data_IF_983210175566
#
_entry.id   IF_983210175566
#
_cell.length_a   1.000
_cell.length_b   1.000
_cell.length_c   1.000
_cell.angle_alpha   90.00
_cell.angle_beta   90.00
_cell.angle_gamma   90.00
#
_symmetry.space_group_name_H-M   'P 1'
#
loop_
_entity.id
_entity.type
_entity.pdbx_description
1 polymer ?
#
# COMPACT_ATOMS: atom_id res chain seq x y z
N UNK A 1 -11.43 -11.56 -24.08
CA UNK A 1 -10.35 -12.51 -23.41
C UNK A 1 -11.03 -13.87 -22.56
N UNK A 2 -11.66 -13.76 -21.95
CA UNK A 2 -12.69 -15.02 -21.29
C UNK A 2 -13.69 -14.65 -21.26
N UNK A 3 -15.31 -15.09 -21.30
CA UNK A 3 -16.31 -14.98 -21.39
C UNK A 3 -16.72 -14.37 -20.50
N UNK A 4 -15.98 -14.26 -19.01
CA UNK A 4 -15.94 -13.56 -17.85
C UNK A 4 -15.29 -12.31 -17.37
N UNK A 5 -14.33 -12.24 -18.39
CA UNK A 5 -13.37 -11.02 -18.48
C UNK A 5 -13.81 -9.66 -18.78
N UNK A 6 -14.01 -8.95 -17.06
CA UNK A 6 -14.11 -7.69 -17.10
C UNK A 6 -13.26 -6.70 -16.60
N UNK A 7 -12.64 -6.25 -17.46
CA UNK A 7 -11.73 -5.42 -17.34
C UNK A 7 -11.84 -3.58 -16.76
N UNK A 8 -12.90 -3.43 -16.08
CA UNK A 8 -13.45 -2.11 -15.61
C UNK A 8 -12.32 -2.01 -14.37
N UNK A 9 -11.51 -1.47 -14.21
CA UNK A 9 -10.82 -0.92 -13.60
C UNK A 9 -12.06 0.46 -12.39
N UNK A 10 -12.40 -0.09 -11.46
CA UNK A 10 -13.06 0.35 -10.67
C UNK A 10 -11.79 1.26 -9.46
N UNK A 11 -10.88 -0.01 -8.71
CA UNK A 11 -9.64 0.80 -7.85
C UNK A 11 -8.62 0.16 -9.08
N UNK A 12 -7.70 1.51 -8.59
CA UNK A 12 -5.98 0.56 -9.10
C UNK A 12 -4.83 1.93 -8.71
N UNK A 13 -4.22 1.63 -8.56
CA UNK A 13 -2.82 2.15 -8.50
C UNK A 13 -3.01 3.95 -9.05
N UNK A 14 -2.30 4.88 -9.06
CA UNK A 14 -1.84 5.92 -9.79
C UNK A 14 -0.47 5.60 -10.04
N UNK A 15 -0.08 6.03 -11.27
CA UNK A 15 1.51 5.83 -11.80
C UNK A 15 2.45 6.51 -10.74
N UNK A 16 1.65 7.79 -10.19
CA UNK A 16 3.15 7.95 -9.35
C UNK A 16 2.82 7.08 -8.24
N UNK A 17 2.45 6.21 -7.41
CA UNK A 17 2.20 5.35 -6.49
C UNK A 17 3.42 4.62 -6.78
N UNK A 18 3.04 3.71 -7.83
CA UNK A 18 4.18 2.90 -8.31
C UNK A 18 5.89 3.23 -8.33
N UNK A 19 6.61 4.70 -7.79
CA UNK A 19 7.49 4.89 -7.73
C UNK A 19 7.79 4.79 -6.34
N UNK A 20 7.22 4.31 -5.45
CA UNK A 20 7.13 3.90 -3.82
C UNK A 20 8.63 2.70 -4.36
N UNK A 21 8.58 1.52 -4.94
CA UNK A 21 9.55 0.49 -5.54
C UNK A 21 10.62 1.28 -6.14
N UNK A 22 11.76 0.53 -5.46
CA UNK A 22 12.80 0.55 -6.53
C UNK A 22 12.47 -0.89 -7.72
N UNK A 23 13.32 -0.43 -8.36
CA UNK A 23 13.62 -1.38 -9.39
C UNK A 23 13.98 -2.52 -8.71
N UNK A 24 14.72 -2.87 -8.24
CA UNK A 24 15.26 -4.31 -7.39
C UNK A 24 14.22 -4.57 -6.23
N UNK A 25 12.84 -4.19 -6.55
CA UNK A 25 12.11 -4.59 -5.41
C UNK A 25 10.88 -5.82 -6.38
N UNK A 26 10.95 -6.86 -5.71
CA UNK A 26 10.29 -7.62 -6.29
C UNK A 26 8.83 -7.47 -6.41
N UNK A 27 8.25 -6.99 -5.48
CA UNK A 27 6.82 -6.64 -5.76
C UNK A 27 6.50 -5.37 -6.75
N UNK A 28 7.78 -4.83 -7.61
CA UNK A 28 7.09 -4.00 -8.78
C UNK A 28 7.59 -4.72 -10.32
N UNK A 29 8.00 -6.30 -10.26
CA UNK A 29 8.32 -6.80 -11.02
C UNK A 29 6.87 -7.30 -11.90
N UNK A 30 7.00 -7.88 -13.21
CA UNK A 30 5.70 -8.39 -13.82
C UNK A 30 5.46 -9.99 -12.63
N UNK A 31 4.21 -9.19 -13.24
CA UNK A 31 3.07 -10.78 -12.14
C UNK A 31 3.46 -10.84 -10.66
N UNK A 32 3.92 -9.87 -10.06
CA UNK A 32 4.23 -10.08 -8.79
C UNK A 32 2.90 -9.09 -8.20
N UNK A 33 2.99 -8.16 -7.68
CA UNK A 33 2.09 -7.18 -7.04
C UNK A 33 1.28 -6.75 -8.07
N UNK A 34 1.49 -6.22 -9.28
CA UNK A 34 0.81 -5.38 -9.86
C UNK A 34 0.73 -6.50 -11.64
N UNK A 35 -0.30 -6.53 -11.94
CA UNK A 35 -0.08 -7.19 -13.24
C UNK A 35 -0.92 -6.48 -14.78
N UNK A 36 -0.18 -6.06 -15.59
CA UNK A 36 -0.62 -5.60 -16.73
C UNK A 36 -0.86 -6.66 -18.01
N UNK A 37 -0.35 -7.88 -17.49
CA UNK A 37 -0.64 -8.76 -18.53
C UNK A 37 -1.10 -10.02 -18.37
N UNK A 38 -2.25 -10.66 -19.13
CA UNK A 38 -3.08 -11.99 -18.92
C UNK A 38 -3.26 -12.51 -19.84
N UNK A 39 -3.16 -13.61 -19.69
CA UNK A 39 -3.18 -15.00 -20.65
C UNK A 39 -4.00 -16.07 -20.20
N UNK A 40 -4.95 -16.39 -21.22
CA UNK A 40 -6.08 -17.54 -21.05
C UNK A 40 -5.23 -18.38 -21.18
N UNK A 41 -5.02 -19.59 -19.95
CA UNK A 41 -4.30 -19.97 -20.06
C UNK A 41 -4.73 -21.96 -21.31
N UNK A 42 -6.35 -21.65 -21.51
CA UNK A 42 -6.88 -23.08 -22.18
C UNK A 42 -6.83 -22.47 -23.98
N UNK A 43 -6.67 -20.89 -24.47
CA UNK A 43 -6.61 -20.16 -25.90
C UNK A 43 -5.66 -19.75 -26.33
N UNK A 44 -4.66 -19.77 -25.20
CA UNK A 44 -3.47 -18.68 -25.33
C UNK A 44 -3.92 -17.28 -25.57
N UNK A 45 -4.58 -16.52 -25.68
CA UNK A 45 -5.05 -15.43 -25.83
C UNK A 45 -4.48 -14.56 -24.44
N UNK A 46 -3.98 -13.64 -24.72
CA UNK A 46 -3.07 -12.27 -24.32
C UNK A 46 -3.85 -11.32 -24.36
N UNK A 47 -4.34 -10.97 -22.97
CA UNK A 47 -4.76 -8.98 -23.30
C UNK A 47 -3.78 -8.22 -21.96
N UNK A 48 -3.09 -7.05 -23.16
CA UNK A 48 -2.47 -6.10 -22.17
C UNK A 48 -3.10 -4.89 -21.83
N UNK A 49 -3.03 -4.48 -20.11
CA UNK A 49 -3.97 -3.55 -19.80
C UNK A 49 -2.75 -2.46 -20.40
N UNK A 50 -3.22 -0.97 -20.44
CA UNK A 50 -2.66 0.11 -20.63
C UNK A 50 -1.72 0.23 -19.31
N UNK A 51 -0.63 1.10 -19.94
CA UNK A 51 0.43 1.76 -18.61
C UNK A 51 0.17 1.97 -17.24
N UNK A 52 -0.98 3.41 -17.69
CA UNK A 52 -1.38 3.69 -16.49
C UNK A 52 -2.89 2.83 -15.61
N UNK A 53 -3.17 1.44 -16.01
CA UNK A 53 -4.32 0.86 -15.86
C UNK A 53 -3.84 -0.86 -15.14
N UNK A 54 -2.74 -0.89 -14.24
CA UNK A 54 -2.48 -2.42 -13.98
C UNK A 54 -3.82 -2.82 -12.86
N UNK A 55 -3.62 -3.71 -13.00
CA UNK A 55 -4.13 -4.72 -11.96
C UNK A 55 -3.68 -4.62 -10.41
N UNK A 56 -4.14 -5.27 -9.95
CA UNK A 56 -3.33 -5.51 -8.10
C UNK A 56 -3.54 -7.29 -7.87
N UNK A 57 -2.79 -7.89 -7.71
CA UNK A 57 -2.72 -9.40 -7.37
C UNK A 57 -3.60 -9.47 -5.98
N UNK A 58 -4.15 -8.77 -5.22
CA UNK A 58 -4.73 -8.63 -4.03
C UNK A 58 -6.11 -8.68 -4.38
N UNK A 59 -6.82 -8.46 -5.80
CA UNK A 59 -8.07 -8.72 -5.83
C UNK A 59 -8.16 -9.76 -6.94
N UNK A 60 -6.70 -10.14 -7.52
CA UNK A 60 -7.44 -11.43 -8.85
C UNK A 60 -7.11 -12.52 -8.66
N UNK A 61 -8.37 -12.98 -9.41
CA UNK A 61 -9.22 -14.28 -8.80
C UNK A 61 -9.03 -15.06 -10.63
N UNK A 62 -8.51 -15.91 -10.95
CA UNK A 62 -8.16 -16.39 -11.93
C UNK A 62 -9.39 -17.13 -12.58
N UNK A 63 -10.14 -17.67 -11.34
CA UNK A 63 -11.25 -18.90 -11.84
C UNK A 63 -12.24 -18.05 -12.01
N UNK A 64 -12.81 -16.54 -10.96
CA UNK A 64 -13.62 -16.26 -11.20
C UNK A 64 -13.38 -15.64 -12.86
N UNK A 65 -12.11 -15.30 -13.24
CA UNK A 65 -11.91 -14.41 -14.69
C UNK A 65 -12.45 -15.73 -15.48
N UNK A 66 -12.12 -16.95 -15.29
CA UNK A 66 -11.79 -18.13 -16.39
C UNK A 66 -13.17 -18.91 -16.46
N UNK A 67 -13.85 -18.79 -15.49
CA UNK A 67 -14.74 -20.12 -15.34
C UNK A 67 -15.76 -19.40 -14.78
N UNK A 68 -16.20 -18.76 -13.76
CA UNK A 68 -17.29 -18.20 -12.80
C UNK A 68 -17.92 -17.53 -12.83
N UNK A 69 -17.24 -16.17 -13.35
CA UNK A 69 -17.67 -14.97 -13.46
C UNK A 69 -18.12 -14.49 -11.40
N UNK A 70 -17.49 -14.81 -10.71
CA UNK A 70 -17.52 -14.94 -9.39
C UNK A 70 -16.74 -15.48 -8.64
N UNK A 71 -15.87 -14.30 -7.71
CA UNK A 71 -14.52 -14.50 -7.05
C UNK A 71 -15.04 -14.99 -5.47
N UNK A 72 -14.23 -16.51 -5.11
CA UNK A 72 -14.86 -16.88 -4.19
C UNK A 72 -13.93 -16.79 -3.05
N UNK A 73 -12.53 -16.04 -3.31
CA UNK A 73 -11.20 -15.52 -2.75
C UNK A 73 -11.41 -14.92 -1.56
N UNK A 74 -10.83 -15.52 -0.50
CA UNK A 74 -10.68 -15.09 0.79
C UNK A 74 -10.06 -13.92 0.79
N UNK A 75 -10.43 -12.65 1.72
CA UNK A 75 -9.94 -10.92 1.48
C UNK A 75 -9.28 -10.90 3.00
N UNK A 76 -7.90 -11.16 3.35
CA UNK A 76 -7.07 -10.85 4.25
C UNK A 76 -7.12 -9.54 4.82
N UNK A 77 -8.08 -9.36 6.13
CA UNK A 77 -8.32 -8.41 7.07
C UNK A 77 -6.96 -7.62 7.60
N UNK A 78 -6.16 -8.95 7.79
CA UNK A 78 -5.20 -8.50 8.75
C UNK A 78 -3.68 -9.51 8.33
N UNK A 79 -2.39 -9.33 7.92
CA UNK A 79 -1.68 -10.40 7.47
C UNK A 79 -0.16 -10.26 8.60
N UNK A 80 0.26 -10.74 8.55
CA UNK A 80 1.29 -11.22 9.58
C UNK A 80 2.27 -9.93 9.38
N UNK A 81 2.77 -9.88 8.18
CA UNK A 81 3.85 -8.56 8.04
C UNK A 81 3.02 -6.99 8.46
N UNK A 82 1.77 -6.90 8.41
CA UNK A 82 1.39 -5.77 9.49
C UNK A 82 2.11 -6.09 10.86
N UNK A 83 1.17 -7.48 11.28
CA UNK A 83 1.85 -7.38 12.73
C UNK A 83 3.48 -6.99 13.15
N UNK A 84 4.57 -7.51 12.03
CA UNK A 84 5.31 -7.12 12.05
C UNK A 84 5.85 -5.94 12.17
N UNK A 85 5.33 -5.01 11.07
CA UNK A 85 5.36 -3.59 10.81
C UNK A 85 4.93 -2.72 12.16
N UNK A 86 3.77 -3.07 12.54
CA UNK A 86 3.34 -2.49 13.98
C UNK A 86 3.86 -2.55 14.92
N UNK A 87 4.48 -3.33 15.23
CA UNK A 87 5.74 -3.74 16.10
C UNK A 87 7.05 -3.31 15.74
N UNK A 88 7.49 -3.10 14.79
CA UNK A 88 8.96 -2.44 14.89
C UNK A 88 8.81 -0.67 14.88
N UNK A 89 7.66 -0.36 14.20
CA UNK A 89 7.35 0.71 15.00
C UNK A 89 6.89 1.04 16.22
N UNK A 90 6.28 0.50 17.01
CA UNK A 90 5.83 0.56 18.42
C UNK A 90 7.10 0.31 18.94
N UNK A 91 7.85 -0.46 19.06
CA UNK A 91 9.29 -0.50 19.52
C UNK A 91 10.13 0.53 18.94
N UNK A 92 10.14 1.58 17.85
CA UNK A 92 11.06 2.28 17.77
C UNK A 92 10.51 3.29 18.33
N UNK A 93 9.04 3.64 18.73
CA UNK A 93 8.36 4.78 19.20
C UNK A 93 8.91 5.09 20.26
N UNK A 94 8.73 3.63 21.12
CA UNK A 94 8.78 3.75 22.92
C UNK A 94 10.42 3.71 22.95
N UNK A 95 11.19 2.66 22.53
CA UNK A 95 11.98 2.40 22.87
C UNK A 95 13.71 2.50 22.04
N UNK A 96 13.50 3.13 20.95
CA UNK A 96 14.29 3.69 19.62
C UNK A 96 14.59 2.65 18.91
N UNK A 97 15.31 2.36 17.71
CA UNK A 97 15.76 1.77 17.39
C UNK A 97 16.81 0.44 17.55
N UNK A 98 15.82 -0.53 18.29
CA UNK A 98 16.40 -1.86 18.69
C UNK A 98 16.97 -2.67 17.85
N UNK A 99 17.90 -3.78 18.10
CA UNK A 99 17.65 -4.66 16.98
C UNK A 99 16.54 -5.63 16.99
N UNK A 100 15.60 -6.15 17.84
CA UNK A 100 14.44 -6.17 17.69
C UNK A 100 13.59 -5.77 16.35
N UNK A 101 12.99 -4.35 16.73
CA UNK A 101 12.57 -3.65 15.93
C UNK A 101 13.06 -3.36 14.66
N UNK A 102 14.13 -2.95 13.91
CA UNK A 102 14.98 -3.33 13.46
C UNK A 102 14.73 -4.88 12.11
N UNK A 103 14.85 -5.94 12.91
CA UNK A 103 14.80 -7.28 12.68
C UNK A 103 13.36 -7.83 11.91
N UNK A 104 12.22 -6.96 12.62
CA UNK A 104 11.09 -7.32 12.51
C UNK A 104 10.48 -6.82 10.94
N UNK A 105 11.35 -5.28 10.73
CA UNK A 105 11.03 -4.68 9.65
C UNK A 105 11.69 -5.34 8.92
N UNK A 106 13.24 -6.18 9.33
CA UNK A 106 14.09 -6.43 8.39
C UNK A 106 13.44 -7.58 7.15
N UNK A 107 12.79 -8.53 7.91
CA UNK A 107 12.37 -9.52 7.59
C UNK A 107 10.82 -9.09 6.66
N UNK A 108 10.37 -8.01 6.39
CA UNK A 108 9.04 -7.45 5.47
C UNK A 108 10.15 -7.36 4.27
N UNK A 109 11.11 -6.32 4.14
CA UNK A 109 12.02 -6.21 3.29
C UNK A 109 12.77 -7.05 2.76
N UNK A 110 13.08 -7.79 3.58
CA UNK A 110 14.40 -8.86 2.58
C UNK A 110 13.26 -10.48 1.92
N UNK A 111 12.01 -10.53 1.85
CA UNK A 111 11.73 -10.77 1.19
C UNK A 111 10.98 -10.55 -0.13
N UNK A 112 11.11 -9.38 -0.46
CA UNK A 112 10.74 -8.43 -1.31
C UNK A 112 12.17 -8.25 -1.90
N UNK A 113 13.79 -8.12 -1.78
CA UNK A 113 14.78 -7.85 -1.63
C UNK A 113 15.51 -8.50 -3.26
N UNK A 114 15.65 -8.14 -4.42
CA UNK A 114 16.02 -8.43 -5.26
C UNK A 114 17.37 -8.86 -5.20
N UNK A 115 18.47 -8.16 -4.25
CA UNK A 115 19.89 -8.14 -4.38
C UNK A 115 20.48 -9.51 -3.37
N UNK A 116 19.68 -9.91 -2.90
CA UNK A 116 20.34 -11.58 -1.79
C UNK A 116 20.70 -11.05 -0.22
N UNK A 117 20.61 -9.52 -0.28
CA UNK A 117 20.29 -9.14 1.06
C UNK A 117 19.94 -10.21 2.21
N UNK A 118 20.58 -10.49 3.30
CA UNK A 118 20.27 -11.04 4.40
C UNK A 118 19.06 -10.64 5.37
N UNK A 119 18.53 -11.19 5.98
CA UNK A 119 17.51 -10.41 6.87
C UNK A 119 18.40 -9.60 7.82
N UNK A 120 19.57 -10.43 8.39
CA UNK A 120 20.63 -9.99 9.45
C UNK A 120 21.04 -8.56 8.89
N UNK A 121 21.47 -8.57 7.70
CA UNK A 121 22.51 -7.58 6.54
C UNK A 121 21.68 -6.16 6.66
N UNK A 122 20.28 -6.47 6.45
CA UNK A 122 18.92 -5.50 6.43
C UNK A 122 18.71 -4.81 8.19
N UNK A 123 18.88 -5.97 8.65
CA UNK A 123 18.66 -5.23 10.23
C UNK A 123 19.89 -4.50 10.48
N UNK A 124 21.08 -4.67 10.68
CA UNK A 124 22.08 -4.36 10.51
C UNK A 124 22.38 -2.64 9.89
N UNK A 125 21.45 -2.59 8.52
CA UNK A 125 21.43 -0.91 8.24
C UNK A 125 20.25 -0.09 8.63
N UNK A 126 19.41 -0.81 8.76
CA UNK A 126 18.27 -0.15 9.73
C UNK A 126 18.38 0.21 10.83
N UNK A 127 19.44 -0.43 11.40
CA UNK A 127 19.69 0.24 13.02
C UNK A 127 21.16 0.99 13.22
N UNK A 128 21.44 1.55 11.48
CA UNK A 128 22.48 2.88 11.23
C UNK A 128 21.59 3.96 11.61
N UNK A 129 19.94 3.98 11.15
CA UNK A 129 19.02 4.92 11.34
C UNK A 129 18.53 5.41 12.51
N UNK A 130 19.04 7.20 12.60
CA UNK A 130 18.15 7.73 13.08
C UNK A 130 16.51 7.48 13.79
N UNK A 131 16.18 7.57 14.96
CA UNK A 131 14.56 6.92 15.53
C UNK A 131 13.75 7.37 14.13
N UNK A 132 13.66 8.68 13.97
CA UNK A 132 12.45 9.38 13.40
C UNK A 132 12.91 8.51 11.92
N UNK A 133 14.16 8.47 11.08
CA UNK A 133 14.04 8.14 9.88
C UNK A 133 13.86 6.53 9.85
N UNK A 134 13.86 6.04 10.61
CA UNK A 134 13.36 4.30 11.15
C UNK A 134 11.85 4.41 11.03
N UNK A 135 11.59 5.38 11.80
CA UNK A 135 10.03 5.06 11.63
C UNK A 135 9.12 5.16 10.69
N UNK A 136 9.80 6.61 9.66
CA UNK A 136 9.65 6.57 8.33
C UNK A 136 9.73 5.50 7.17
N UNK A 137 10.61 5.00 7.66
CA UNK A 137 11.40 3.91 6.64
C UNK A 137 9.66 2.69 7.30
N UNK A 138 9.48 2.68 8.45
CA UNK A 138 8.59 2.22 8.57
C UNK A 138 7.30 1.93 7.94
N UNK A 139 6.80 3.19 7.84
CA UNK A 139 6.03 3.78 7.04
C UNK A 139 5.43 3.45 5.07
N UNK A 140 7.02 3.78 5.10
CA UNK A 140 7.58 3.48 3.48
C UNK A 140 7.01 2.37 3.22
N UNK A 141 8.03 0.90 4.16
CA UNK A 141 7.49 -0.08 3.74
C UNK A 141 5.70 -0.77 3.83
N UNK A 142 5.40 -0.26 4.74
CA UNK A 142 3.91 -0.43 4.84
C UNK A 142 3.46 0.11 3.64
N UNK A 143 3.42 1.47 3.04
CA UNK A 143 3.12 1.74 1.83
C UNK A 143 3.51 0.64 0.25
N UNK A 144 4.67 0.40 0.65
CA UNK A 144 4.96 -0.78 -0.21
C UNK A 144 4.37 -2.15 -0.03
N UNK A 145 3.65 -2.73 1.34
CA UNK A 145 3.32 -3.66 1.37
C UNK A 145 2.11 -4.34 1.35
N UNK A 146 1.39 -3.04 1.86
CA UNK A 146 -0.17 -3.25 1.44
C UNK A 146 -0.75 -2.00 0.74
N UNK A 147 -0.42 -2.80 -0.92
CA UNK A 147 -0.91 -1.69 -1.90
C UNK A 147 -2.50 -2.22 -2.18
N UNK A 148 -3.61 -1.39 -2.10
CA UNK A 148 -4.84 -1.23 -2.61
C UNK A 148 -5.68 -2.01 -0.97
N UNK A 149 -4.86 -2.48 0.01
CA UNK A 149 -5.63 -3.49 1.11
C UNK A 149 -6.05 -2.23 2.07
N UNK A 150 -6.45 -0.77 1.66
CA UNK A 150 -6.94 0.15 2.51
C UNK A 150 -6.76 0.79 3.74
N UNK A 151 -5.34 0.44 3.66
CA UNK A 151 -4.54 0.96 5.35
C UNK A 151 -4.26 2.24 4.95
N UNK A 152 -3.92 2.45 3.65
CA UNK A 152 -3.17 4.54 3.87
C UNK A 152 -3.89 4.80 4.79
N UNK A 153 -5.37 5.34 3.76
CA UNK A 153 -5.78 6.38 4.82
C UNK A 153 -5.65 6.33 6.55
N UNK A 154 -5.79 5.47 7.21
CA UNK A 154 -5.97 4.95 8.56
C UNK A 154 -4.17 4.88 8.98
N UNK A 155 -3.46 4.78 8.02
CA UNK A 155 -2.00 5.36 8.32
C UNK A 155 -1.71 6.52 8.34
N UNK A 156 -2.29 7.25 7.59
CA UNK A 156 -2.17 8.90 7.26
C UNK A 156 -2.85 9.62 8.64
N UNK A 157 -4.28 8.82 8.46
CA UNK A 157 -4.96 9.85 10.26
C UNK A 157 -4.57 8.89 11.28
N UNK A 158 -3.82 8.03 11.64
CA UNK A 158 -2.70 7.85 12.67
C UNK A 158 -1.48 8.57 13.23
N UNK A 159 -0.86 8.58 11.92
CA UNK A 159 0.53 9.26 12.07
C UNK A 159 0.11 10.82 11.99
N UNK A 160 -0.77 10.88 11.46
CA UNK A 160 -0.97 12.59 10.91
C UNK A 160 -0.16 13.23 9.94
N UNK A 161 0.72 12.35 9.07
CA UNK A 161 1.26 12.58 8.02
C UNK A 161 0.61 11.71 6.98
N UNK A 162 1.13 12.47 5.56
CA UNK A 162 0.91 12.20 4.51
C UNK A 162 1.89 12.04 3.06
N UNK A 163 2.22 10.69 2.79
CA UNK A 163 3.10 10.62 1.93
C UNK A 163 3.24 10.91 0.76
N UNK A 164 4.84 11.58 0.54
CA UNK A 164 4.61 12.80 -0.74
C UNK A 164 5.87 11.24 -2.06
N UNK A 165 5.00 11.18 -2.16
CA UNK A 165 6.07 9.93 -3.21
C UNK A 165 6.67 10.96 -4.78
N UNK A 166 7.58 11.10 -5.00
CA UNK A 166 8.62 11.55 -5.72
C UNK A 166 8.48 11.15 -7.11
N UNK A 167 8.37 12.10 -8.26
CA UNK A 167 7.82 11.73 -9.25
C UNK A 167 9.00 11.39 -9.78
N UNK A 168 10.55 11.66 -9.60
CA UNK A 168 11.59 11.95 -10.49
C UNK A 168 12.61 10.22 -9.77
N UNK A 169 12.35 10.28 -8.50
CA UNK A 169 13.17 9.21 -7.74
C UNK A 169 12.41 8.05 -7.48
N UNK A 170 12.58 7.18 -7.82
CA UNK A 170 12.25 5.69 -7.00
C UNK A 170 12.69 5.29 -5.85
N UNK A 171 11.31 4.64 -5.38
CA UNK A 171 11.42 4.35 -3.86
C UNK A 171 11.65 5.50 -3.02
N UNK A 172 11.85 7.11 -3.22
CA UNK A 172 11.91 8.17 -2.44
C UNK A 172 10.35 8.39 -2.22
N UNK A 173 9.89 8.94 -1.13
CA UNK A 173 9.12 9.36 -0.26
C UNK A 173 9.58 10.22 1.07
N UNK A 174 8.71 11.34 1.04
CA UNK A 174 8.66 12.14 2.03
C UNK A 174 7.31 12.12 2.47
N UNK A 175 7.46 12.21 3.89
CA UNK A 175 6.34 12.49 4.85
C UNK A 175 5.76 13.85 5.13
N UNK A 176 4.94 14.51 4.92
CA UNK A 176 4.45 15.75 5.36
C UNK A 176 3.12 15.77 6.27
N UNK A 177 2.85 17.02 6.88
CA UNK A 177 1.65 17.15 7.46
C UNK A 177 0.51 17.00 6.81
N UNK A 178 -0.55 16.05 7.13
CA UNK A 178 -1.76 15.67 6.97
C UNK A 178 -2.61 17.18 6.26
N UNK A 179 -2.80 17.76 7.41
CA UNK A 179 -3.45 18.79 7.19
C UNK A 179 -2.85 19.96 6.35
N UNK A 180 -3.25 20.14 5.44
CA UNK A 180 -2.94 20.81 4.31
C UNK A 180 -2.21 20.48 3.10
N UNK A 181 -1.99 19.15 3.02
CA UNK A 181 -1.39 18.44 2.20
C UNK A 181 -2.21 18.29 0.85
N UNK A 182 -1.69 18.05 -0.50
CA UNK A 182 -2.72 18.32 -1.34
C UNK A 182 -2.24 16.82 -1.88
N UNK A 183 -3.87 16.43 -1.80
CA UNK A 183 -4.05 14.85 -2.34
C UNK A 183 -3.71 14.79 -4.28
N UNK A 184 -4.07 13.38 -4.61
CA UNK A 184 -3.73 13.34 -6.23
C UNK A 184 -4.66 14.25 -7.37
N UNK A 185 -5.78 14.46 -6.37
CA UNK A 185 -6.76 15.00 -7.47
C UNK A 185 -6.78 17.01 -7.44
N UNK A 186 -5.29 17.33 -6.53
CA UNK A 186 -4.75 18.80 -6.76
C UNK A 186 -5.77 19.33 -5.10
N UNK A 187 -6.45 18.98 -4.44
CA UNK A 187 -7.38 19.07 -3.30
C UNK A 187 -6.76 18.66 -1.92
N UNK A 188 -6.71 19.72 -1.20
CA UNK A 188 -5.98 19.94 0.35
C UNK A 188 -6.86 19.31 1.32
N UNK A 189 -6.47 18.54 1.84
CA UNK A 189 -6.86 17.86 3.03
C UNK A 189 -6.94 18.92 4.63
N UNK A 190 -8.49 18.59 5.07
CA UNK A 190 -8.67 19.58 6.27
C UNK A 190 -8.92 19.01 7.52
N UNK A 191 -8.90 19.12 8.61
CA UNK A 191 -9.40 18.40 10.03
C UNK A 191 -11.02 17.91 9.98
N UNK A 192 -11.95 18.69 9.04
CA UNK A 192 -12.97 17.58 8.89
C UNK A 192 -13.03 16.48 7.81
N UNK A 193 -12.31 16.18 7.52
CA UNK A 193 -11.94 15.45 6.30
C UNK A 193 -11.41 13.71 7.31
N UNK A 194 -11.13 14.20 8.44
CA UNK A 194 -10.40 13.16 9.09
C UNK A 194 -11.97 12.37 9.65
N UNK A 195 -12.54 12.35 9.35
CA UNK A 195 -14.37 12.12 10.33
C UNK A 195 -14.97 12.17 9.25
N UNK A 196 -15.79 10.75 9.31
CA UNK A 196 -17.35 10.40 8.27
C UNK A 196 -17.89 11.63 8.62
N UNK A 197 -18.46 12.36 7.45
CA UNK A 197 -19.84 13.33 7.76
C UNK A 197 -21.21 12.20 7.80
N UNK A 198 -21.53 13.24 8.70
CA UNK A 198 -22.79 12.91 9.92
C UNK A 198 -24.02 12.92 8.64
N UNK A 199 -24.47 11.84 8.29
CA UNK A 199 -25.65 12.05 7.05
C UNK A 199 -26.67 12.97 7.37
N UNK A 200 -26.84 13.83 5.86
CA UNK A 200 -27.85 14.85 5.90
C UNK A 200 -29.10 14.71 6.32
N UNK A 201 -29.65 13.72 6.31
CA UNK A 201 -31.19 12.72 7.17
C UNK A 201 -30.95 12.30 8.52
N UNK A 202 -29.48 12.34 8.85
CA UNK A 202 -29.73 12.19 10.75
C UNK A 202 -29.86 13.17 11.40
N UNK A 203 -29.14 14.53 10.61
CA UNK A 203 -29.06 15.75 10.92
C UNK A 203 -30.48 16.25 11.71
N UNK A 204 -31.65 16.31 9.72
CA UNK A 204 -32.76 16.60 9.79
C UNK A 204 -33.37 16.25 10.65
N UNK A 205 -33.44 14.65 11.57
CA UNK A 205 -33.89 14.12 11.80
C UNK A 205 -33.76 14.16 13.74
N UNK A 206 -32.60 14.63 14.09
CA UNK A 206 -32.50 15.33 15.19
C UNK A 206 -31.46 16.55 15.06
N UNK A 207 -32.16 17.46 15.81
CA UNK A 207 -32.30 19.00 15.53
C UNK A 207 -30.41 19.26 16.78
N UNK A 208 -30.04 17.91 17.28
CA UNK A 208 -28.93 18.22 18.55
C UNK A 208 -27.90 17.73 18.25
N UNK A 209 -27.72 17.19 16.58
CA UNK A 209 -26.52 16.86 15.40
C UNK A 209 -26.14 18.20 15.07
N UNK A 210 -25.21 18.60 15.63
CA UNK A 210 -24.58 20.01 14.74
C UNK A 210 -23.03 19.00 14.07
N UNK A 211 -22.69 19.93 12.55
CA UNK A 211 -21.56 19.14 11.84
C UNK A 211 -20.46 20.35 11.88
#
# INVERSE_FOLDING_TARGET
FGTYSIFERTYGPINLFLNVYQDNDLRIQPNQFFHWNYTNPDNGKTWTAPENACGCWFWYDEDALLNTGRSTKDRDIFRYAEALLDAAESIAQSQGVTAEAAGYLAQVKARANMEGKTVAAITADLQKLGKQAFIEECWTERLREFPLEMKIWDDCVRTGKFPQISATNKGEVQFVDLIGATNGSGAKFKETDLYWPIPVNEIQRNPNLTQ
#
